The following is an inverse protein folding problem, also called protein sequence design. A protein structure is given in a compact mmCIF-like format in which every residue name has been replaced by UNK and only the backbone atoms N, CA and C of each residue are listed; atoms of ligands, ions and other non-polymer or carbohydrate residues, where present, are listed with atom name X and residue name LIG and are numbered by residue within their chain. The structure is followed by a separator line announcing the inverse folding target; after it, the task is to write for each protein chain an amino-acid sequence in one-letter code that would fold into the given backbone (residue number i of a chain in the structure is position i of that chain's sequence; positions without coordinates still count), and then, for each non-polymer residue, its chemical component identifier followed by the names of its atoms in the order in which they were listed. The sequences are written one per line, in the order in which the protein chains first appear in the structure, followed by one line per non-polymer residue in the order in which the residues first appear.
data_IF_793344444133
#
_entry.id   IF_793344444133
#
_cell.length_a   1.000
_cell.length_b   1.000
_cell.length_c   1.000
_cell.angle_alpha   90.00
_cell.angle_beta   90.00
_cell.angle_gamma   90.00
#
_symmetry.space_group_name_H-M   'P 1'
#
loop_
_entity.id
_entity.type
_entity.pdbx_description
1 polymer ?
#
# COMPACT_ATOMS: atom_id res chain seq x y z
N UNK A 1 29.48 -8.87 -20.39
CA UNK A 1 28.62 -9.87 -19.78
C UNK A 1 27.73 -8.81 -18.59
N UNK A 2 26.40 -9.06 -18.47
CA UNK A 2 26.00 -8.28 -17.85
C UNK A 2 25.87 -8.78 -16.33
N UNK A 3 26.43 -7.43 -15.23
CA UNK A 3 26.77 -7.90 -14.08
C UNK A 3 25.77 -8.02 -13.21
N UNK A 4 25.50 -9.57 -12.93
CA UNK A 4 24.37 -10.15 -11.74
C UNK A 4 24.09 -8.84 -10.64
N UNK A 5 23.06 -8.18 -10.61
CA UNK A 5 22.41 -7.12 -9.33
C UNK A 5 22.60 -7.91 -8.25
N UNK A 6 23.30 -7.75 -7.45
CA UNK A 6 23.50 -8.17 -6.11
C UNK A 6 22.77 -7.25 -4.91
N UNK A 7 22.18 -7.87 -4.06
CA UNK A 7 21.41 -7.04 -3.30
C UNK A 7 21.60 -7.86 -1.64
N UNK A 8 22.44 -8.00 -0.90
CA UNK A 8 23.17 -8.07 0.48
C UNK A 8 22.18 -7.15 1.31
N UNK A 9 21.43 -7.67 2.28
CA UNK A 9 21.35 -6.75 3.67
C UNK A 9 22.60 -6.63 4.29
N UNK A 10 22.78 -5.35 4.62
CA UNK A 10 23.89 -4.63 5.18
C UNK A 10 23.73 -4.70 6.48
N UNK A 11 22.95 -4.29 6.82
CA UNK A 11 22.43 -4.23 8.66
C UNK A 11 20.54 -4.04 9.33
N UNK A 12 20.43 -5.12 10.09
CA UNK A 12 18.73 -4.76 10.65
C UNK A 12 19.33 -5.14 11.68
N UNK A 13 18.77 -3.72 12.65
CA UNK A 13 18.99 -3.62 14.41
C UNK A 13 18.26 -2.35 14.81
N UNK A 14 17.82 -2.60 15.62
CA UNK A 14 17.18 -1.40 16.74
C UNK A 14 18.23 -0.34 16.44
N UNK A 15 18.25 0.99 16.96
CA UNK A 15 18.42 1.86 17.66
C UNK A 15 19.03 2.18 18.18
N UNK A 16 19.92 2.07 19.40
CA UNK A 16 20.78 2.28 20.55
C UNK A 16 19.71 3.26 21.32
N UNK A 17 19.12 4.31 20.74
CA UNK A 17 17.99 5.05 22.21
C UNK A 17 16.92 5.05 21.26
N UNK A 18 15.83 4.59 21.47
CA UNK A 18 14.30 4.45 21.30
C UNK A 18 13.53 5.44 21.66
N UNK A 19 14.23 6.48 22.08
CA UNK A 19 13.22 8.02 22.26
C UNK A 19 14.11 8.30 21.45
N UNK A 20 15.31 8.55 20.48
CA UNK A 20 15.25 9.34 19.32
C UNK A 20 15.58 8.57 18.26
N UNK A 21 14.70 8.41 17.74
CA UNK A 21 14.14 8.18 15.90
C UNK A 21 14.66 8.93 14.98
N UNK A 22 15.13 9.67 15.20
CA UNK A 22 15.66 11.11 14.44
C UNK A 22 16.93 10.95 13.18
N UNK A 23 16.83 11.76 12.51
CA UNK A 23 18.18 11.73 10.92
C UNK A 23 19.16 11.88 11.41
N UNK A 24 19.87 12.28 12.22
CA UNK A 24 21.18 12.18 12.78
C UNK A 24 21.40 10.90 13.55
N UNK A 25 21.04 10.15 14.70
CA UNK A 25 21.16 8.54 15.02
C UNK A 25 21.11 7.87 14.01
N UNK A 26 19.73 7.68 12.67
CA UNK A 26 20.14 6.97 11.13
C UNK A 26 21.03 7.28 10.46
N UNK A 27 21.33 8.77 10.42
CA UNK A 27 22.91 8.77 9.92
C UNK A 27 24.10 7.90 10.30
N UNK A 28 24.20 8.36 11.55
CA UNK A 28 25.38 7.67 12.13
C UNK A 28 25.33 6.02 12.30
N UNK A 29 24.16 5.32 12.07
CA UNK A 29 24.10 3.99 12.15
C UNK A 29 24.14 3.22 10.95
N UNK A 30 24.04 4.46 10.01
CA UNK A 30 24.51 4.18 8.30
C UNK A 30 25.96 4.17 8.05
N UNK A 31 26.72 5.25 8.70
CA UNK A 31 28.05 5.42 8.60
C UNK A 31 29.07 4.00 9.49
N UNK A 32 28.24 4.03 10.81
CA UNK A 32 28.94 2.92 11.43
C UNK A 32 28.84 1.33 10.50
N UNK A 33 27.48 1.07 9.88
CA UNK A 33 27.31 -0.05 9.33
C UNK A 33 28.42 0.26 7.80
N UNK A 34 28.65 0.92 7.17
CA UNK A 34 29.49 1.12 5.97
C UNK A 34 30.73 0.98 6.39
N UNK A 35 31.19 1.42 7.76
CA UNK A 35 32.74 1.28 8.11
C UNK A 35 32.95 -0.38 8.29
N UNK A 36 31.80 -1.14 8.55
CA UNK A 36 32.16 -2.43 9.09
C UNK A 36 32.54 -3.06 8.06
N UNK A 37 32.10 -2.24 6.23
CA UNK A 37 32.22 -3.38 5.49
C UNK A 37 33.49 -2.31 4.44
N UNK A 38 34.16 -1.48 5.05
CA UNK A 38 35.83 -0.66 4.68
C UNK A 38 34.88 0.52 3.50
N UNK A 39 33.86 1.01 3.67
CA UNK A 39 32.86 1.97 2.93
C UNK A 39 32.66 3.38 3.17
N UNK A 40 32.60 4.17 2.78
CA UNK A 40 32.06 5.56 3.40
C UNK A 40 30.80 6.34 2.72
N UNK A 41 29.82 7.53 3.24
CA UNK A 41 28.87 7.65 2.48
C UNK A 41 29.46 8.26 1.07
N UNK A 42 30.78 8.60 0.38
CA UNK A 42 30.71 8.70 -0.83
C UNK A 42 30.65 7.37 -1.55
N UNK A 43 30.17 6.38 -0.71
CA UNK A 43 30.10 4.97 -2.14
C UNK A 43 28.39 4.88 -2.09
N UNK A 44 27.61 5.86 -1.45
CA UNK A 44 25.97 5.79 -1.52
C UNK A 44 25.50 6.63 -2.79
N UNK A 45 25.55 6.14 -3.87
CA UNK A 45 24.52 6.65 -4.52
C UNK A 45 23.47 7.76 -4.88
N UNK A 46 22.46 7.09 -4.03
CA UNK A 46 21.38 7.09 -3.69
C UNK A 46 20.58 6.25 -2.45
N UNK A 47 19.80 7.48 -1.42
CA UNK A 47 19.01 6.64 -1.09
C UNK A 47 17.21 6.08 -1.69
N UNK A 48 16.82 4.89 -1.33
CA UNK A 48 15.41 4.47 -1.65
C UNK A 48 14.76 4.32 -0.10
N UNK A 49 13.68 5.30 -0.24
CA UNK A 49 12.54 5.29 1.16
C UNK A 49 11.34 5.71 0.69
N UNK A 50 10.41 5.23 1.66
CA UNK A 50 8.93 6.58 1.67
C UNK A 50 9.42 8.24 1.75
N UNK A 51 8.72 8.80 1.45
CA UNK A 51 8.34 10.55 1.62
C UNK A 51 8.51 10.96 3.16
N UNK A 52 8.79 9.85 4.17
CA UNK A 52 8.69 10.45 5.36
C UNK A 52 9.76 11.38 5.39
N UNK A 53 9.58 12.48 6.90
CA UNK A 53 10.30 13.49 6.81
C UNK A 53 12.04 13.30 6.92
N UNK A 54 12.14 12.06 8.04
CA UNK A 54 13.25 12.13 8.32
C UNK A 54 14.07 11.15 7.42
N UNK A 55 13.43 10.73 6.50
CA UNK A 55 14.37 10.10 5.05
C UNK A 55 14.85 11.12 4.54
N UNK A 56 13.62 12.11 3.95
CA UNK A 56 14.20 13.62 3.70
C UNK A 56 15.35 13.97 4.14
N UNK A 57 14.80 14.00 5.79
CA UNK A 57 16.32 14.73 6.42
C UNK A 57 17.73 14.07 6.53
N UNK A 58 17.48 12.53 6.51
CA UNK A 58 18.55 11.60 6.33
C UNK A 58 19.54 11.77 4.94
N UNK A 59 18.44 11.64 3.92
CA UNK A 59 19.17 12.29 2.95
C UNK A 59 19.98 13.87 2.43
N UNK A 60 19.42 14.78 3.32
CA UNK A 60 20.15 16.00 2.95
C UNK A 60 21.26 15.79 4.12
N UNK A 61 21.62 15.41 5.49
CA UNK A 61 22.64 15.60 6.04
C UNK A 61 23.36 14.93 5.44
N UNK A 62 23.26 13.69 4.98
CA UNK A 62 23.92 12.83 3.73
C UNK A 62 24.92 13.96 2.63
N UNK A 63 24.09 14.71 2.08
CA UNK A 63 24.22 14.70 0.85
C UNK A 63 24.05 14.60 -0.42
N UNK A 64 23.57 13.26 -0.12
CA UNK A 64 23.12 11.98 -1.14
C UNK A 64 21.68 12.07 -1.56
N UNK A 65 20.64 12.20 -2.87
CA UNK A 65 19.56 12.34 -3.21
C UNK A 65 18.48 10.82 -2.66
N UNK A 66 17.52 11.42 -2.39
CA UNK A 66 16.12 10.56 -2.27
C UNK A 66 15.41 10.29 -2.96
N UNK A 67 15.38 8.82 -3.59
CA UNK A 67 14.33 8.51 -4.41
C UNK A 67 13.11 8.04 -3.98
N UNK A 68 11.89 8.70 -4.15
CA UNK A 68 10.84 7.64 -3.29
C UNK A 68 10.61 7.21 -3.93
N UNK A 69 9.95 6.02 -2.81
CA UNK A 69 9.12 4.56 -2.67
C UNK A 69 8.19 4.32 -3.80
N UNK A 70 8.38 3.93 -5.00
CA UNK A 70 7.34 3.62 -5.90
C UNK A 70 6.16 2.71 -5.81
N UNK A 71 6.35 2.01 -4.26
CA UNK A 71 5.05 1.46 -3.85
C UNK A 71 4.36 1.75 -2.95
N UNK A 72 5.21 3.35 -2.06
CA UNK A 72 4.48 3.97 -1.25
C UNK A 72 3.65 5.26 -2.27
N UNK A 73 4.37 5.67 -3.15
CA UNK A 73 4.07 7.15 -3.81
C UNK A 73 2.69 6.15 -4.92
N UNK A 74 2.42 5.25 -5.44
CA UNK A 74 1.24 4.19 -5.69
C UNK A 74 0.33 4.22 -4.90
N UNK A 75 0.52 4.13 -3.63
CA UNK A 75 -0.25 4.30 -2.32
C UNK A 75 -0.92 5.14 -2.11
N UNK A 76 -0.34 6.28 -1.83
CA UNK A 76 -0.77 7.94 -2.21
C UNK A 76 -1.66 7.62 -3.39
N UNK A 77 -1.29 7.65 -4.71
CA UNK A 77 -1.71 7.66 -5.90
C UNK A 77 -3.67 7.11 -5.72
N UNK A 78 -3.29 5.73 -5.68
CA UNK A 78 -4.81 5.13 -5.91
C UNK A 78 -5.42 5.49 -4.35
N UNK A 79 -5.09 5.98 -3.18
CA UNK A 79 -5.96 6.74 -2.32
C UNK A 79 -6.52 7.84 -2.60
N UNK A 80 -5.93 8.59 -3.36
CA UNK A 80 -6.57 10.04 -4.16
C UNK A 80 -7.46 9.59 -4.86
N UNK A 81 -7.53 8.15 -5.99
CA UNK A 81 -8.23 8.34 -6.96
C UNK A 81 -9.27 7.61 -6.68
N UNK A 82 -9.75 6.67 -5.02
CA UNK A 82 -10.12 6.17 -4.56
C UNK A 82 -11.59 7.04 -3.40
N UNK A 83 -11.16 8.18 -3.54
CA UNK A 83 -12.01 9.57 -2.86
C UNK A 83 -13.60 9.80 -3.36
N UNK A 84 -13.60 9.61 -4.49
CA UNK A 84 -15.18 9.33 -5.27
C UNK A 84 -16.02 8.26 -4.94
N UNK A 85 -15.28 7.58 -4.19
CA UNK A 85 -16.07 5.81 -3.93
C UNK A 85 -15.74 5.76 -2.50
N UNK A 86 -15.17 6.56 -1.60
CA UNK A 86 -15.17 7.04 -0.15
C UNK A 86 -16.85 6.75 0.82
N UNK A 87 -17.95 6.73 0.63
CA UNK A 87 -19.10 6.36 0.47
C UNK A 87 -19.45 5.49 0.68
N UNK A 88 -18.90 4.51 -0.28
CA UNK A 88 -19.76 3.32 -0.39
C UNK A 88 -18.28 2.57 0.29
N UNK A 89 -17.12 2.70 0.18
CA UNK A 89 -16.07 2.28 0.94
C UNK A 89 -16.61 1.88 2.69
N UNK A 90 -16.89 3.21 2.96
CA UNK A 90 -17.17 3.33 4.13
C UNK A 90 -18.38 2.67 4.50
N UNK A 91 -19.78 2.52 3.78
CA UNK A 91 -20.44 1.91 3.77
C UNK A 91 -20.65 -0.20 4.20
N UNK A 92 -19.35 -0.33 3.15
CA UNK A 92 -19.18 -1.65 3.51
C UNK A 92 -18.13 -1.70 4.80
N UNK A 93 -17.14 -1.13 5.13
CA UNK A 93 -16.74 -1.10 6.38
C UNK A 93 -17.34 -0.88 7.42
N UNK A 94 -18.38 -0.39 7.12
CA UNK A 94 -19.28 -0.80 8.50
C UNK A 94 -20.06 -2.04 8.74
N UNK A 95 -20.62 -2.13 7.44
CA UNK A 95 -21.54 -3.35 7.39
C UNK A 95 -20.19 -4.66 7.32
N UNK A 96 -19.24 -4.95 7.76
CA UNK A 96 -17.82 -5.63 8.06
C UNK A 96 -17.35 -5.43 9.59
N UNK A 97 -17.62 -4.33 9.64
CA UNK A 97 -18.01 -4.06 11.27
C UNK A 97 -19.21 -4.63 12.32
N UNK A 98 -20.14 -4.65 11.59
CA UNK A 98 -21.79 -4.99 12.05
C UNK A 98 -21.24 -6.92 11.74
N UNK A 99 -20.90 -7.22 10.40
CA UNK A 99 -21.15 -8.75 10.87
C UNK A 99 -19.80 -9.45 11.78
N UNK A 100 -19.06 -8.39 11.99
CA UNK A 100 -18.17 -9.39 13.75
C UNK A 100 -18.41 -9.01 14.80
N UNK A 101 -20.35 -8.62 15.03
CA UNK A 101 -20.65 -8.98 16.33
C UNK A 101 -20.86 -10.24 16.29
N UNK A 102 -20.87 -11.32 17.53
CA UNK A 102 -21.20 -12.52 17.11
C UNK A 102 -22.24 -12.99 17.34
N UNK A 103 -23.38 -12.47 17.36
CA UNK A 103 -24.90 -13.02 16.80
C UNK A 103 -24.82 -13.30 15.52
N UNK A 104 -24.58 -11.83 14.83
CA UNK A 104 -24.47 -11.93 13.60
C UNK A 104 -23.64 -13.10 12.57
N UNK A 105 -22.22 -12.93 13.24
CA UNK A 105 -21.34 -13.80 12.44
C UNK A 105 -21.84 -15.59 12.69
N UNK A 106 -22.08 -15.60 13.63
CA UNK A 106 -23.04 -17.28 13.57
C UNK A 106 -24.00 -17.06 12.78
N UNK A 107 -24.50 -16.20 12.18
CA UNK A 107 -25.30 -16.45 11.41
C UNK A 107 -24.97 -16.38 10.38
N UNK A 108 -23.79 -15.24 9.88
CA UNK A 108 -23.22 -15.43 8.36
C UNK A 108 -22.30 -17.10 8.78
N UNK A 109 -21.46 -17.47 9.41
CA UNK A 109 -21.21 -18.73 9.67
C UNK A 109 -22.10 -20.26 9.08
N UNK A 110 -22.97 -20.19 9.49
CA UNK A 110 -24.39 -21.06 8.90
C UNK A 110 -24.20 -21.13 7.50
N UNK A 111 -23.54 -19.87 6.76
CA UNK A 111 -24.08 -19.79 5.10
C UNK A 111 -22.80 -19.84 4.67
N UNK A 112 -21.25 -19.56 5.25
CA UNK A 112 -20.78 -19.42 4.37
C UNK A 112 -19.11 -19.96 5.58
N UNK A 113 -18.14 -20.27 5.17
CA UNK A 113 -16.74 -20.33 5.92
C UNK A 113 -15.72 -19.06 5.79
N UNK A 114 -15.91 -17.94 5.11
CA UNK A 114 -15.50 -16.72 4.87
C UNK A 114 -15.82 -15.75 5.87
N UNK A 115 -14.77 -15.05 6.20
CA UNK A 115 -15.09 -14.34 7.37
C UNK A 115 -15.01 -12.48 6.62
N UNK A 116 -15.35 -11.93 7.40
CA UNK A 116 -15.43 -10.24 6.83
C UNK A 116 -14.27 -9.73 7.33
N UNK A 117 -13.86 -9.11 6.49
CA UNK A 117 -12.25 -7.86 6.49
C UNK A 117 -12.75 -6.60 6.57
N UNK A 118 -12.42 -6.21 7.63
CA UNK A 118 -12.42 -4.89 7.15
C UNK A 118 -10.93 -3.84 6.87
N UNK A 119 -11.01 -2.59 6.29
CA UNK A 119 -10.02 -1.70 5.09
C UNK A 119 -9.40 -1.09 6.83
N UNK A 120 -7.66 -0.89 6.42
CA UNK A 120 -6.78 -0.20 7.23
C UNK A 120 -6.72 0.79 6.10
N UNK A 121 -7.34 2.31 6.39
CA UNK A 121 -7.39 3.43 5.23
C UNK A 121 -6.08 4.15 5.18
N UNK A 122 -4.68 3.63 5.87
CA UNK A 122 -3.52 4.30 5.81
C UNK A 122 -2.88 3.25 4.27
N UNK A 123 -3.67 2.02 4.65
CA UNK A 123 -3.00 0.94 3.46
C UNK A 123 -4.09 0.44 2.34
N UNK A 124 -4.27 0.92 1.10
CA UNK A 124 -5.54 0.57 -0.16
C UNK A 124 -5.40 -0.63 0.04
N UNK A 125 -4.56 -1.64 -0.25
CA UNK A 125 -4.17 -3.16 -0.22
C UNK A 125 -5.55 -3.65 0.30
N UNK A 126 -5.65 -3.05 1.66
CA UNK A 126 -6.53 -3.65 2.55
C UNK A 126 -8.07 -2.76 2.00
N UNK A 127 -8.29 -2.28 1.54
CA UNK A 127 -9.34 -1.31 0.76
C UNK A 127 -9.59 -2.78 -0.40
N UNK A 128 -8.63 -3.00 -0.98
CA UNK A 128 -8.78 -4.15 -1.97
C UNK A 128 -9.47 -5.35 -1.46
N UNK A 129 -8.64 -5.80 -0.61
CA UNK A 129 -8.80 -7.42 0.27
C UNK A 129 -10.45 -7.21 0.74
N UNK A 130 -10.80 -6.25 1.38
CA UNK A 130 -11.90 -5.79 1.98
C UNK A 130 -13.53 -5.56 0.54
N UNK A 131 -13.06 -5.28 -0.07
CA UNK A 131 -14.23 -5.04 -1.44
C UNK A 131 -14.21 -6.55 -1.76
N UNK A 132 -13.45 -7.27 -2.08
CA UNK A 132 -12.76 -8.70 -3.18
C UNK A 132 -13.82 -9.49 -2.09
N UNK A 133 -13.31 -9.39 -0.27
CA UNK A 133 -14.44 -10.33 0.52
C UNK A 133 -15.32 -10.05 0.33
N UNK A 134 -16.05 -8.93 0.31
CA UNK A 134 -17.63 -8.26 0.48
C UNK A 134 -18.15 -8.15 -0.97
N UNK A 135 -17.67 -9.11 -2.12
CA UNK A 135 -18.32 -9.37 -3.22
C UNK A 135 -18.57 -11.16 -3.07
N UNK A 136 -17.60 -11.71 -2.41
CA UNK A 136 -17.14 -13.12 -2.29
C UNK A 136 -18.64 -13.23 -1.10
N UNK A 137 -19.12 -12.30 0.11
CA UNK A 137 -20.00 -12.57 0.79
C UNK A 137 -21.16 -12.29 0.23
N UNK A 138 -21.27 -11.34 -0.62
CA UNK A 138 -23.00 -10.84 -1.28
C UNK A 138 -23.82 -12.04 -1.08
N UNK A 139 -23.18 -13.59 -1.86
CA UNK A 139 -24.56 -14.28 -1.93
C UNK A 139 -24.98 -14.59 -0.57
N UNK A 140 -24.23 -14.66 0.51
CA UNK A 140 -24.28 -15.15 1.72
C UNK A 140 -25.00 -14.12 2.38
N UNK A 141 -24.81 -12.97 2.36
CA UNK A 141 -25.24 -11.64 2.95
C UNK A 141 -27.11 -11.55 2.14
N UNK A 142 -27.37 -11.56 1.41
CA UNK A 142 -28.65 -11.47 0.46
C UNK A 142 -29.78 -12.46 1.07
N UNK A 143 -29.18 -13.33 2.33
CA UNK A 143 -30.25 -14.46 2.81
C UNK A 143 -30.56 -14.04 3.90
N UNK A 144 -29.33 -12.95 4.68
CA UNK A 144 -29.16 -12.88 6.19
C UNK A 144 -30.58 -11.34 6.13
N UNK A 145 -31.70 -11.38 6.59
CA UNK A 145 -32.70 -10.60 6.82
C UNK A 145 -32.12 -9.63 7.88
N UNK A 146 -31.42 -9.70 8.82
CA UNK A 146 -30.96 -9.03 10.08
C UNK A 146 -29.93 -8.12 9.84
N UNK A 147 -29.53 -7.99 8.77
CA UNK A 147 -28.74 -6.76 8.22
C UNK A 147 -28.97 -6.17 7.55
N UNK A 148 -30.76 -6.01 6.92
CA UNK A 148 -31.02 -5.38 5.66
C UNK A 148 -30.82 -4.00 5.60
N UNK A 149 -30.62 -3.13 7.16
CA UNK A 149 -30.72 -1.87 7.05
C UNK A 149 -29.16 -1.14 6.69
N UNK A 150 -27.89 -2.30 6.68
CA UNK A 150 -26.89 -2.22 6.60
C UNK A 150 -26.18 -2.63 4.98
N UNK A 151 -27.77 -3.17 4.72
CA UNK A 151 -27.40 -3.48 2.84
C UNK A 151 -26.96 -2.51 2.00
N UNK A 152 -26.13 -2.67 0.93
CA UNK A 152 -26.04 -1.81 -0.05
C UNK A 152 -27.01 -1.50 -1.14
N UNK A 153 -27.95 -0.52 -1.79
CA UNK A 153 -28.39 -0.37 -2.94
C UNK A 153 -27.82 -1.54 -4.19
N UNK A 154 -28.83 -1.84 -5.22
CA UNK A 154 -28.31 -2.76 -6.05
C UNK A 154 -27.26 -1.88 -6.75
N UNK A 155 -27.81 -0.55 -7.11
CA UNK A 155 -26.70 0.46 -7.82
C UNK A 155 -25.33 0.82 -7.21
N UNK A 156 -25.33 0.94 -5.76
CA UNK A 156 -23.78 1.09 -5.26
C UNK A 156 -23.15 -0.26 -5.27
N UNK A 157 -23.86 -1.80 -5.01
CA UNK A 157 -22.83 -2.72 -5.78
C UNK A 157 -22.64 -2.90 -6.99
N UNK A 158 -23.14 -2.32 -7.78
CA UNK A 158 -22.96 -1.83 -9.00
C UNK A 158 -21.46 -1.56 -9.45
N UNK A 159 -21.97 0.04 -8.99
CA UNK A 159 -20.68 0.84 -8.96
C UNK A 159 -19.25 0.25 -8.00
N UNK A 160 -19.28 -0.45 -6.81
CA UNK A 160 -18.09 -1.61 -6.49
C UNK A 160 -17.81 -2.55 -7.11
N UNK A 161 -18.49 -3.53 -7.86
CA UNK A 161 -18.15 -4.19 -8.65
C UNK A 161 -17.07 -3.44 -9.94
N UNK A 162 -17.72 -2.49 -10.45
CA UNK A 162 -16.97 -1.72 -11.22
C UNK A 162 -15.65 -1.06 -11.24
N UNK A 163 -15.66 -0.63 -9.55
CA UNK A 163 -14.59 -0.26 -8.96
C UNK A 163 -13.39 -1.72 -8.65
N UNK A 164 -14.15 -2.93 -8.53
CA UNK A 164 -12.97 -3.77 -8.48
C UNK A 164 -12.51 -4.46 -9.73
N UNK A 165 -12.73 -4.37 -10.10
CA UNK A 165 -11.78 -4.22 -11.74
C UNK A 165 -10.76 -3.21 -11.81
N UNK A 166 -11.10 -2.01 -11.64
CA UNK A 166 -10.20 -1.12 -11.66
C UNK A 166 -8.76 -1.52 -10.36
N UNK A 167 -9.10 -1.93 -9.21
CA UNK A 167 -8.65 -2.09 -8.16
C UNK A 167 -7.57 -3.43 -8.37
N UNK A 168 -8.28 -4.33 -9.35
CA UNK A 168 -7.43 -5.65 -9.67
C UNK A 168 -5.87 -5.43 -10.75
N UNK A 169 -6.10 -4.18 -11.18
CA UNK A 169 -5.06 -3.57 -12.03
C UNK A 169 -4.27 -2.87 -11.22
N UNK A 170 -4.66 -2.17 -10.38
CA UNK A 170 -3.76 -1.46 -9.13
C UNK A 170 -3.02 -2.76 -8.08
N UNK A 171 -3.71 -3.89 -7.98
CA UNK A 171 -3.20 -4.65 -7.51
C UNK A 171 -1.96 -5.79 -8.24
N UNK A 172 -2.43 -4.99 -9.43
CA UNK A 172 -0.79 -6.04 -10.64
C UNK A 172 -0.15 -5.36 -10.73
N UNK A 173 -0.26 -3.69 -10.71
CA UNK A 173 1.01 -3.05 -10.88
C UNK A 173 1.95 -2.90 -9.41
N UNK A 174 1.07 -3.05 -7.99
CA UNK A 174 1.30 -2.83 -7.11
C UNK A 174 2.55 -4.03 -6.89
N UNK A 175 2.15 -5.59 -6.81
CA UNK A 175 2.92 -6.95 -6.96
C UNK A 175 3.95 -6.94 -8.00
N UNK A 176 3.50 -6.00 -8.81
CA UNK A 176 5.04 -5.71 -9.74
C UNK A 176 5.89 -4.70 -9.61
N UNK A 177 5.56 -3.95 -8.70
CA UNK A 177 6.51 -2.99 -8.73
C UNK A 177 7.50 -3.44 -6.66
N UNK A 178 6.43 -4.62 -6.61
CA UNK A 178 7.17 -5.41 -5.07
C UNK A 178 8.06 -6.61 -5.99
N UNK A 179 7.48 -6.75 -6.82
CA UNK A 179 8.44 -8.33 -7.42
C UNK A 179 10.31 -7.79 -7.29
N UNK A 180 11.07 -9.33 -7.02
CA UNK A 180 12.31 -9.42 -7.22
C UNK A 180 12.57 -8.95 -8.97
N UNK A 181 13.76 -8.20 -8.90
CA UNK A 181 14.08 -7.95 -10.57
C UNK A 181 13.98 -6.84 -11.18
N UNK A 182 12.77 -5.96 -10.59
CA UNK A 182 12.47 -4.42 -10.89
C UNK A 182 13.52 -3.68 -10.40
N UNK A 183 13.76 -2.38 -11.83
CA UNK A 183 14.72 -1.49 -11.58
C UNK A 183 14.01 -0.01 -11.41
N UNK A 184 14.07 0.78 -11.24
CA UNK A 184 13.79 2.10 -11.83
C UNK A 184 13.40 2.55 -12.82
N UNK A 185 13.54 2.27 -13.96
CA UNK A 185 13.26 2.22 -15.42
C UNK A 185 12.31 1.70 -15.19
N UNK A 186 12.04 0.37 -15.07
CA UNK A 186 10.66 -0.59 -14.94
C UNK A 186 9.60 0.38 -14.24
N UNK A 187 10.13 0.60 -13.12
CA UNK A 187 8.57 1.30 -12.17
C UNK A 187 8.73 2.53 -12.94
N UNK A 188 9.55 3.19 -13.60
CA UNK A 188 8.65 4.84 -14.39
C UNK A 188 7.66 4.02 -15.32
N UNK A 189 8.10 2.78 -16.20
CA UNK A 189 7.10 2.19 -17.09
C UNK A 189 5.80 2.15 -16.84
N UNK A 190 5.82 1.49 -15.58
CA UNK A 190 4.65 0.73 -14.88
C UNK A 190 3.94 1.72 -14.60
N UNK A 191 4.47 3.03 -14.30
CA UNK A 191 3.55 4.28 -13.91
C UNK A 191 3.31 5.26 -15.07
N UNK A 192 4.24 5.07 -16.21
CA UNK A 192 3.71 5.21 -17.38
C UNK A 192 2.36 5.00 -18.16
N UNK A 193 2.27 3.70 -18.26
CA UNK A 193 1.29 2.65 -18.36
C UNK A 193 -0.21 2.98 -17.76
N UNK A 194 0.37 3.08 -16.27
CA UNK A 194 -0.69 3.62 -15.43
C UNK A 194 -1.54 4.82 -15.89
N UNK A 195 -0.61 5.78 -15.92
CA UNK A 195 -0.77 7.33 -16.14
C UNK A 195 -1.77 7.25 -17.64
N UNK A 196 -1.29 6.32 -18.45
CA UNK A 196 -2.42 6.56 -19.74
C UNK A 196 -3.19 6.00 -19.68
N UNK A 197 -3.51 4.43 -18.70
CA UNK A 197 -5.02 4.66 -18.32
C UNK A 197 -5.76 5.26 -17.41
N UNK A 198 -5.07 5.94 -16.51
CA UNK A 198 -5.92 6.21 -15.46
C UNK A 198 -5.09 7.87 -15.39
N UNK A 199 -5.19 8.80 -15.89
CA UNK A 199 -4.81 10.47 -16.01
C UNK A 199 -5.15 11.00 -14.90
N UNK A 200 -6.15 11.02 -14.03
CA UNK A 200 -6.51 11.54 -12.87
C UNK A 200 -5.24 11.11 -12.24
N UNK A 201 -4.21 10.00 -11.70
CA UNK A 201 -3.30 9.61 -11.02
C UNK A 201 -2.02 10.38 -11.26
N UNK A 202 -2.31 11.96 -12.05
CA UNK A 202 -0.97 12.57 -12.56
C UNK A 202 0.00 12.84 -11.17
N UNK A 203 -0.06 12.57 -10.21
CA UNK A 203 0.61 12.85 -8.57
C UNK A 203 1.43 11.34 -9.00
N UNK A 204 1.72 10.82 -9.74
CA UNK A 204 2.43 9.33 -10.10
C UNK A 204 4.20 10.51 -10.38
N UNK A 205 3.62 11.61 -11.58
CA UNK A 205 4.93 12.02 -12.14
C UNK A 205 5.20 13.10 -11.24
N UNK A 206 5.34 13.64 -10.01
CA UNK A 206 5.46 14.40 -9.01
C UNK A 206 6.40 13.80 -8.45
N UNK A 207 7.84 14.38 -8.54
CA UNK A 207 9.17 13.79 -8.19
C UNK A 207 9.48 14.11 -6.52
N UNK A 208 8.24 15.23 -6.35
CA UNK A 208 8.08 15.23 -4.58
C UNK A 208 6.83 15.61 -3.80
#
# INVERSE_FOLDING_TARGET
MPREKKTPLLAMAPLLDDDRLNAPAHVNFIRETLKIYGKSMDNVAFFVGDNCSTNGYIARLCGVPLIGCYSHKFNMAVKRWLLPFEEELTAINDLMGHLKRLHVMRQLRQLTDLAPVRRNMTRWSSTFNMVSRFLELLPALDQMESINEFMLSRAQVQRLKALFQHLEEFETVTKKLQSDGIDIADARTLFDGTLAKYPSMAHLDSDN
#
